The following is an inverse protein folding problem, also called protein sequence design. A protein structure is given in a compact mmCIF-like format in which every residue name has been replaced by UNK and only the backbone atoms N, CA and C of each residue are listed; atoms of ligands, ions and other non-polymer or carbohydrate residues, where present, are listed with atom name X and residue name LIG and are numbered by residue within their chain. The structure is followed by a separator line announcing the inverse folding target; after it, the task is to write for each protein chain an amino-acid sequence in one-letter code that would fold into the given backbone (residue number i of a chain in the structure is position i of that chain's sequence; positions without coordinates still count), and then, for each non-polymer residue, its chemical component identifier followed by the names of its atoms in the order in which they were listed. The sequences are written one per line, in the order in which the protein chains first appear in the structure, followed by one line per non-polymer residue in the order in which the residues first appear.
data_IF_170956948311
#
_entry.id   IF_170956948311
#
_cell.length_a   1.000
_cell.length_b   1.000
_cell.length_c   1.000
_cell.angle_alpha   90.00
_cell.angle_beta   90.00
_cell.angle_gamma   90.00
#
_symmetry.space_group_name_H-M   'P 1'
#
loop_
_entity.id
_entity.type
_entity.pdbx_description
1 polymer ?
#
# COMPACT_ATOMS: atom_id res chain seq x y z
N UNK A 1 13.78 -9.91 2.64
CA UNK A 1 12.66 -9.23 1.56
C UNK A 1 13.74 -9.75 0.72
N UNK A 2 12.90 -10.48 -0.87
CA UNK A 2 12.66 -10.49 -2.19
C UNK A 2 12.40 -9.01 -3.25
N UNK A 3 11.88 -8.22 -2.70
CA UNK A 3 11.26 -6.93 -3.18
C UNK A 3 10.36 -6.01 -2.09
N UNK A 4 10.16 -5.16 -2.69
CA UNK A 4 9.87 -3.92 -1.91
C UNK A 4 8.58 -2.95 -2.95
N UNK A 5 7.91 -2.47 -2.37
CA UNK A 5 7.40 -1.33 -3.04
C UNK A 5 7.95 0.09 -2.31
N UNK A 6 7.93 1.02 -3.01
CA UNK A 6 7.69 2.37 -2.47
C UNK A 6 6.27 2.83 -2.82
N UNK A 7 6.24 3.06 -1.31
CA UNK A 7 4.44 3.93 -1.67
C UNK A 7 4.50 5.17 -0.68
N UNK A 8 5.51 6.36 -1.12
CA UNK A 8 5.11 7.51 -0.63
C UNK A 8 4.00 7.99 -0.50
N UNK A 9 3.84 9.16 0.23
CA UNK A 9 2.31 9.90 0.61
C UNK A 9 2.49 10.43 -0.87
N UNK A 10 1.43 10.43 -1.77
CA UNK A 10 1.29 11.39 -2.68
C UNK A 10 0.78 12.57 -1.95
N UNK A 11 0.25 13.33 -2.90
CA UNK A 11 0.04 15.37 -2.40
C UNK A 11 -1.07 15.69 -1.95
N UNK A 12 -2.00 15.03 -0.99
CA UNK A 12 -2.82 15.09 0.00
C UNK A 12 -1.87 15.02 1.60
N UNK A 13 -1.63 13.63 1.32
CA UNK A 13 -0.91 13.20 2.27
C UNK A 13 1.10 13.91 2.81
N UNK A 14 1.53 13.34 3.74
CA UNK A 14 2.54 13.70 4.73
C UNK A 14 3.81 13.58 2.84
N UNK A 15 3.83 14.27 2.24
CA UNK A 15 4.59 14.15 1.21
C UNK A 15 5.88 15.34 1.28
N UNK A 16 6.70 15.22 1.06
CA UNK A 16 7.86 15.91 1.10
C UNK A 16 8.42 16.65 0.36
N UNK A 17 7.07 16.73 -0.85
CA UNK A 17 7.54 17.37 -2.47
C UNK A 17 6.52 18.58 -2.13
N UNK A 18 7.32 20.19 -2.70
CA UNK A 18 6.48 20.92 -2.45
C UNK A 18 5.22 20.95 -3.61
N UNK A 19 4.06 21.48 -2.92
CA UNK A 19 3.18 21.30 -3.75
C UNK A 19 2.59 22.45 -4.34
N UNK A 20 3.37 23.89 -4.39
CA UNK A 20 3.10 24.36 -5.20
C UNK A 20 3.95 23.93 -6.56
N UNK A 21 4.82 23.13 -7.00
CA UNK A 21 5.26 23.17 -7.87
C UNK A 21 4.04 22.42 -9.54
N UNK A 22 4.82 22.77 -10.35
CA UNK A 22 4.22 22.17 -11.73
C UNK A 22 3.86 20.81 -11.30
N UNK A 23 3.09 20.05 -12.09
CA UNK A 23 2.27 18.81 -11.95
C UNK A 23 3.55 17.84 -12.20
N UNK A 24 4.10 18.41 -13.34
CA UNK A 24 5.62 17.70 -14.18
C UNK A 24 6.59 17.70 -13.33
N UNK A 25 7.09 18.55 -12.53
CA UNK A 25 8.54 18.75 -11.83
C UNK A 25 7.83 18.18 -10.63
N UNK A 26 6.52 18.28 -10.31
CA UNK A 26 6.03 17.76 -8.66
C UNK A 26 6.10 15.99 -8.58
N UNK A 27 5.70 15.31 -9.81
CA UNK A 27 5.86 14.18 -10.46
C UNK A 27 7.02 13.30 -10.46
N UNK A 28 7.58 14.13 -10.71
CA UNK A 28 9.49 14.12 -10.70
C UNK A 28 10.10 13.36 -9.88
N UNK A 29 9.85 14.76 -8.96
CA UNK A 29 10.47 15.08 -7.54
C UNK A 29 9.48 13.51 -6.43
N UNK A 30 8.37 13.70 -7.03
CA UNK A 30 7.85 12.58 -6.16
C UNK A 30 8.30 11.13 -6.27
N UNK A 31 8.86 10.95 -7.57
CA UNK A 31 9.06 9.63 -8.17
C UNK A 31 10.74 9.37 -7.87
N UNK A 32 11.36 10.47 -7.75
CA UNK A 32 12.66 10.74 -7.40
C UNK A 32 13.01 9.74 -6.17
N UNK A 33 12.61 9.36 -5.24
CA UNK A 33 12.88 8.85 -4.24
C UNK A 33 12.95 6.87 -4.49
N UNK A 34 11.91 6.52 -5.65
CA UNK A 34 11.87 5.46 -6.01
C UNK A 34 12.63 4.81 -6.95
N UNK A 35 13.29 5.67 -7.83
CA UNK A 35 14.60 5.42 -8.61
C UNK A 35 15.60 5.23 -7.52
N UNK A 36 15.90 6.09 -6.58
CA UNK A 36 17.47 6.20 -6.13
C UNK A 36 17.22 4.58 -5.19
N UNK A 37 15.91 4.44 -4.50
CA UNK A 37 16.29 2.85 -3.97
C UNK A 37 15.96 1.70 -5.16
N UNK A 38 15.53 2.15 -5.82
CA UNK A 38 15.38 0.98 -7.28
C UNK A 38 16.67 0.79 -8.07
N UNK A 39 17.77 2.03 -8.01
CA UNK A 39 18.96 1.65 -8.25
C UNK A 39 20.31 1.20 -7.14
N UNK A 40 19.81 1.54 -6.18
CA UNK A 40 20.29 0.71 -5.16
C UNK A 40 19.83 -0.92 -4.85
N UNK A 41 18.60 -1.18 -4.47
CA UNK A 41 18.06 -2.47 -5.47
C UNK A 41 18.53 -3.10 -6.20
N UNK A 42 18.63 -3.16 -7.30
CA UNK A 42 19.52 -3.17 -8.59
C UNK A 42 20.52 -4.01 -8.00
N UNK A 43 21.75 -3.05 -7.28
CA UNK A 43 23.35 -3.33 -6.58
C UNK A 43 22.84 -4.68 -5.91
N UNK A 44 22.13 -4.91 -4.96
CA UNK A 44 22.04 -5.91 -4.31
C UNK A 44 21.10 -6.85 -4.37
N UNK A 45 20.81 -6.89 -5.88
CA UNK A 45 19.84 -8.13 -5.81
C UNK A 45 18.42 -8.09 -5.54
N UNK A 46 17.63 -6.99 -4.74
CA UNK A 46 16.36 -6.36 -4.40
C UNK A 46 15.51 -5.97 -5.63
N UNK A 47 14.27 -6.40 -5.76
CA UNK A 47 13.45 -5.79 -6.67
C UNK A 47 12.60 -5.17 -5.79
N UNK A 48 12.76 -3.94 -6.67
CA UNK A 48 11.99 -2.38 -6.32
C UNK A 48 10.87 -2.00 -7.33
N UNK A 49 9.36 -1.61 -6.72
CA UNK A 49 8.55 -1.53 -7.29
C UNK A 49 8.05 -0.50 -6.68
N UNK A 50 7.48 0.67 -7.72
CA UNK A 50 6.83 1.43 -8.14
C UNK A 50 4.85 1.57 -7.03
N UNK A 51 4.76 2.22 -6.72
CA UNK A 51 3.11 2.54 -5.67
C UNK A 51 3.41 3.81 -5.01
N UNK A 52 1.79 4.00 -4.43
CA UNK A 52 1.74 5.49 -3.92
C UNK A 52 1.13 5.20 -2.54
N UNK A 53 0.98 6.44 -1.68
CA UNK A 53 -0.12 6.01 -0.85
C UNK A 53 -1.01 7.70 -1.28
N UNK A 54 -2.32 7.06 -1.53
CA UNK A 54 -2.89 8.07 -1.74
C UNK A 54 -3.99 8.41 -0.07
N UNK A 55 -3.69 9.64 0.21
CA UNK A 55 -4.23 10.06 1.91
C UNK A 55 -5.36 11.07 1.01
N UNK A 56 -6.85 11.01 1.69
CA UNK A 56 -8.15 11.75 2.02
C UNK A 56 -8.28 11.62 3.27
N UNK A 57 -8.23 12.67 3.76
CA UNK A 57 -8.80 13.17 5.42
C UNK A 57 -8.65 12.48 5.86
N UNK A 58 -7.24 11.67 6.27
CA UNK A 58 -6.69 10.74 7.15
C UNK A 58 -7.06 9.04 6.74
N UNK A 59 -7.69 9.00 5.81
CA UNK A 59 -8.17 7.89 5.05
C UNK A 59 -7.58 7.40 4.02
N UNK A 60 -6.82 6.13 3.95
CA UNK A 60 -5.68 5.96 2.87
C UNK A 60 -5.76 5.03 2.00
N UNK A 61 -4.79 5.28 0.81
CA UNK A 61 -5.09 3.79 0.13
C UNK A 61 -4.10 3.59 -0.69
N UNK A 62 -3.49 2.69 -0.67
CA UNK A 62 -2.03 2.00 -1.96
C UNK A 62 -2.61 1.77 -2.83
N UNK A 63 -1.45 2.27 -3.55
CA UNK A 63 -2.16 1.95 -5.22
C UNK A 63 -1.31 1.63 -5.66
N UNK A 64 -1.14 0.68 -6.77
CA UNK A 64 -0.33 -0.01 -7.37
C UNK A 64 -0.67 -0.36 -8.63
N UNK A 65 0.31 -0.75 -9.77
CA UNK A 65 0.46 -0.99 -11.12
C UNK A 65 0.01 0.03 -11.80
N UNK A 66 0.26 1.41 -11.80
CA UNK A 66 0.17 3.13 -12.41
C UNK A 66 1.86 3.00 -12.12
N UNK A 67 2.31 3.63 -12.72
CA UNK A 67 3.81 4.44 -12.65
C UNK A 67 3.81 6.27 -13.06
N UNK A 68 5.37 6.39 -13.04
CA UNK A 68 4.89 7.92 -13.55
C UNK A 68 4.97 8.65 -14.60
N UNK A 69 5.02 8.10 -15.83
CA UNK A 69 4.25 8.11 -16.95
C UNK A 69 2.50 8.36 -17.20
N UNK A 70 2.05 7.37 -16.53
CA UNK A 70 1.08 7.37 -16.18
C UNK A 70 -0.13 8.53 -15.27
N UNK A 71 1.25 9.24 -14.12
CA UNK A 71 0.61 10.14 -13.39
C UNK A 71 0.99 11.56 -13.96
N UNK A 72 1.97 11.69 -15.32
CA UNK A 72 2.32 12.72 -15.76
C UNK A 72 1.00 12.92 -17.12
N UNK A 73 0.33 11.88 -17.57
CA UNK A 73 -0.62 11.94 -18.26
C UNK A 73 -1.74 11.96 -17.73
N UNK A 74 -2.08 11.86 -16.60
CA UNK A 74 -3.37 11.78 -15.95
C UNK A 74 -3.21 13.42 -14.76
N UNK A 75 -2.56 14.72 -15.18
CA UNK A 75 -2.70 16.08 -14.22
C UNK A 75 -4.03 15.73 -13.18
N UNK A 76 -4.98 15.59 -14.36
CA UNK A 76 -6.57 16.13 -13.20
C UNK A 76 -6.27 15.24 -12.02
N UNK A 77 -5.92 14.12 -11.67
CA UNK A 77 -6.09 13.14 -10.38
C UNK A 77 -5.50 13.72 -9.47
N UNK A 78 -4.85 15.09 -9.28
CA UNK A 78 -4.36 15.90 -8.12
C UNK A 78 -5.83 16.64 -7.65
N UNK A 79 -6.84 16.95 -8.29
CA UNK A 79 -7.98 17.63 -8.46
C UNK A 79 -9.58 16.99 -8.66
N UNK A 80 -9.20 15.60 -8.72
CA UNK A 80 -10.04 14.90 -8.17
C UNK A 80 -10.53 14.73 -7.29
N UNK A 81 -12.46 14.31 -7.11
CA UNK A 81 -12.52 13.56 -6.00
C UNK A 81 -12.13 12.08 -5.74
N UNK A 82 -12.36 11.76 -3.99
CA UNK A 82 -11.29 10.52 -3.79
C UNK A 82 -12.06 9.17 -4.75
N UNK A 83 -13.35 9.28 -5.02
CA UNK A 83 -13.86 8.51 -6.38
C UNK A 83 -13.68 8.50 -7.30
N UNK A 84 -13.11 9.59 -8.15
CA UNK A 84 -12.92 9.60 -9.48
C UNK A 84 -11.33 9.79 -9.36
N UNK A 85 -10.75 9.38 -8.36
CA UNK A 85 -9.01 9.08 -7.98
C UNK A 85 -9.02 7.61 -8.26
N UNK A 86 -9.81 7.07 -7.31
CA UNK A 86 -9.38 5.81 -7.20
C UNK A 86 -10.51 4.81 -8.10
N UNK A 87 -11.40 5.73 -9.24
CA UNK A 87 -11.86 5.02 -10.62
C UNK A 87 -10.89 5.04 -11.66
N UNK A 88 -10.23 6.29 -11.86
CA UNK A 88 -9.11 6.31 -13.04
C UNK A 88 -7.81 5.79 -12.45
N UNK A 89 -7.31 5.26 -11.39
CA UNK A 89 -6.66 4.34 -11.20
C UNK A 89 -7.25 2.48 -11.70
N UNK A 90 -8.13 2.59 -11.35
CA UNK A 90 -8.86 1.21 -11.44
C UNK A 90 -8.90 0.92 -13.21
N UNK A 91 -9.45 2.27 -13.94
CA UNK A 91 -9.33 1.74 -15.33
C UNK A 91 -8.53 1.91 -16.02
N UNK A 92 -7.41 2.22 -15.36
CA UNK A 92 -5.73 1.64 -15.83
C UNK A 92 -5.36 0.16 -15.95
N UNK A 93 -6.26 -0.77 -15.13
CA UNK A 93 -5.84 -1.57 -14.56
C UNK A 93 -4.80 -2.13 -12.79
N UNK A 94 -4.60 -0.25 -12.46
CA UNK A 94 -4.08 -0.37 -11.59
C UNK A 94 -4.93 -0.81 -10.37
N UNK A 95 -4.01 -1.16 -9.40
CA UNK A 95 -4.74 -1.92 -7.53
C UNK A 95 -5.42 -0.62 -7.04
N UNK A 96 -6.21 -0.79 -5.90
CA UNK A 96 -6.62 0.06 -4.89
C UNK A 96 -6.51 -0.93 -3.93
N UNK A 97 -5.59 -0.86 -2.72
CA UNK A 97 -5.94 -1.62 -1.46
C UNK A 97 -6.49 -0.41 -0.46
N UNK A 98 -7.30 -0.41 0.29
CA UNK A 98 -7.51 0.31 1.86
C UNK A 98 -6.35 0.10 2.57
N UNK A 99 -5.50 1.02 2.64
CA UNK A 99 -4.67 1.20 4.13
C UNK A 99 -5.08 1.21 5.22
N UNK A 100 -4.48 -0.06 6.41
CA UNK A 100 -4.75 0.30 7.62
C UNK A 100 -6.14 0.97 8.03
N UNK A 101 -6.97 0.36 7.24
CA UNK A 101 -8.73 0.53 7.11
C UNK A 101 -9.03 1.47 8.36
N UNK A 102 -8.78 0.63 9.74
CA UNK A 102 -9.84 0.61 10.84
C UNK A 102 -8.63 1.33 11.94
N UNK A 103 -7.66 1.87 11.62
CA UNK A 103 -6.23 2.80 12.21
C UNK A 103 -7.39 3.38 12.80
N UNK A 104 -6.73 3.78 14.39
CA UNK A 104 -7.33 5.14 14.91
C UNK A 104 -6.07 5.55 15.71
N UNK A 105 -6.12 7.76 15.25
CA UNK A 105 -4.77 7.70 14.98
C UNK A 105 -5.23 9.50 15.48
N UNK A 106 -4.74 10.18 16.22
CA UNK A 106 -4.98 11.65 16.30
C UNK A 106 -5.26 12.17 14.88
N UNK A 107 -4.48 11.83 14.07
CA UNK A 107 -4.78 12.37 12.37
C UNK A 107 -5.56 12.06 11.90
N UNK A 108 -6.84 11.03 12.32
CA UNK A 108 -7.37 10.85 11.40
C UNK A 108 -8.57 10.86 12.21
N UNK A 109 -9.12 12.42 11.63
CA UNK A 109 -10.53 12.48 11.96
C UNK A 109 -11.70 11.94 12.10
N UNK A 110 -11.57 11.09 11.70
CA UNK A 110 -12.56 9.43 11.28
C UNK A 110 -12.26 8.61 10.18
N UNK A 111 -12.76 7.39 10.82
CA UNK A 111 -12.67 6.39 9.95
C UNK A 111 -13.91 6.13 9.03
N UNK A 112 -13.02 6.44 8.17
CA UNK A 112 -14.25 5.72 6.76
C UNK A 112 -14.15 4.78 6.11
N UNK A 113 -14.78 3.65 5.85
CA UNK A 113 -14.91 2.18 5.21
C UNK A 113 -14.97 2.69 3.56
N UNK A 114 -15.07 2.37 2.40
CA UNK A 114 -14.94 2.33 1.00
C UNK A 114 -15.34 1.46 0.53
N UNK A 115 -15.71 0.26 1.05
CA UNK A 115 -15.50 -1.39 0.36
C UNK A 115 -16.17 -1.54 -1.11
N UNK A 116 -16.67 -0.47 -1.65
CA UNK A 116 -17.28 -0.50 -3.19
C UNK A 116 -16.04 0.19 -4.09
N UNK A 117 -15.00 1.01 -3.05
CA UNK A 117 -14.04 2.04 -4.02
C UNK A 117 -12.71 0.99 -4.45
N UNK A 118 -12.47 -0.04 -3.43
CA UNK A 118 -11.22 -0.64 -3.34
C UNK A 118 -11.41 -2.09 -3.67
N UNK A 119 -10.12 -2.47 -4.52
CA UNK A 119 -9.81 -3.50 -4.69
C UNK A 119 -9.85 -4.69 -3.41
N UNK A 120 -9.18 -3.98 -2.61
CA UNK A 120 -8.93 -4.97 -1.42
C UNK A 120 -8.52 -4.08 -0.24
N UNK A 121 -8.03 -5.06 1.25
CA UNK A 121 -7.60 -4.26 1.86
C UNK A 121 -6.33 -4.67 2.95
N UNK A 122 -5.53 -4.10 2.98
CA UNK A 122 -4.24 -3.84 3.87
C UNK A 122 -4.78 -4.86 5.55
N UNK A 123 -4.83 -6.06 5.82
CA UNK A 123 -5.67 -6.48 6.72
C UNK A 123 -4.35 -6.56 7.62
N UNK A 124 -3.34 -6.67 7.17
CA UNK A 124 -2.44 -6.55 8.43
C UNK A 124 -1.24 -5.60 7.88
N UNK A 125 -0.76 -4.74 8.96
CA UNK A 125 0.10 -3.44 8.98
C UNK A 125 1.06 -3.72 10.60
N UNK A 126 2.72 -3.76 9.96
CA UNK A 126 3.43 -4.43 11.11
C UNK A 126 3.61 -3.26 11.98
N UNK A 127 3.33 -2.26 11.34
CA UNK A 127 3.23 -0.84 12.69
C UNK A 127 2.18 -0.92 13.52
N UNK A 128 1.11 -1.71 13.29
CA UNK A 128 0.31 -1.85 14.60
C UNK A 128 0.23 -3.61 15.37
N UNK A 129 0.80 -4.44 14.74
CA UNK A 129 0.92 -5.71 15.17
C UNK A 129 2.26 -6.43 15.36
N UNK A 130 3.52 -5.91 15.03
CA UNK A 130 4.99 -6.37 15.36
C UNK A 130 6.04 -5.93 15.88
N UNK A 131 6.30 -6.90 16.68
CA UNK A 131 7.37 -6.38 17.90
C UNK A 131 8.74 -5.79 17.13
N UNK A 132 8.94 -6.27 15.49
CA UNK A 132 10.37 -5.65 14.60
C UNK A 132 9.57 -4.33 14.23
N UNK A 133 8.74 -3.77 14.69
CA UNK A 133 8.22 -2.33 14.44
C UNK A 133 8.64 -1.64 15.86
N UNK A 134 9.48 -0.51 15.48
CA UNK A 134 9.22 0.72 17.34
C UNK A 134 7.84 1.41 17.10
N UNK A 135 6.90 1.57 16.41
CA UNK A 135 5.90 2.38 16.30
C UNK A 135 5.10 0.90 16.81
N UNK A 136 4.39 1.46 18.15
CA UNK A 136 3.43 0.65 18.64
C UNK A 136 2.18 1.18 18.78
N UNK A 137 1.55 0.91 17.32
CA UNK A 137 0.19 0.48 17.63
C UNK A 137 -0.54 -0.46 18.44
N UNK A 138 -2.37 -0.19 17.90
CA UNK A 138 -2.97 -1.38 18.76
C UNK A 138 -3.04 -2.71 17.68
N UNK A 139 -2.51 -3.69 17.91
CA UNK A 139 -3.17 -5.20 17.20
C UNK A 139 -4.13 -5.39 16.75
N UNK A 140 -5.06 -4.85 17.57
CA UNK A 140 -6.81 -4.75 17.51
C UNK A 140 -7.02 -4.36 16.04
N UNK A 141 -6.55 -3.41 15.56
CA UNK A 141 -6.51 -2.67 14.13
C UNK A 141 -6.09 -3.84 13.42
N UNK A 142 -5.56 -4.47 13.06
CA UNK A 142 -5.28 -5.72 12.11
C UNK A 142 -6.30 -6.73 12.18
N UNK A 143 -7.25 -7.34 13.40
CA UNK A 143 -8.25 -8.07 13.70
C UNK A 143 -9.15 -7.28 13.07
N UNK A 144 -9.45 -5.90 13.69
CA UNK A 144 -10.36 -5.59 12.86
C UNK A 144 -10.48 -5.11 10.98
N UNK A 145 -9.56 -5.17 10.85
CA UNK A 145 -8.90 -5.08 9.09
C UNK A 145 -9.40 -6.08 8.72
N UNK A 146 -8.91 -7.68 9.57
CA UNK A 146 -8.97 -8.35 9.02
C UNK A 146 -10.50 -9.19 8.73
N UNK A 147 -11.13 -8.29 10.10
CA UNK A 147 -12.78 -9.01 10.03
C UNK A 147 -13.59 -8.26 9.18
N UNK A 148 -13.25 -7.22 8.73
CA UNK A 148 -13.67 -5.86 7.46
C UNK A 148 -13.21 -6.54 5.87
N UNK A 149 -12.68 -6.98 5.79
CA UNK A 149 -11.65 -7.40 5.01
C UNK A 149 -12.62 -8.69 4.19
N UNK A 150 -12.81 -9.57 5.18
CA UNK A 150 -13.62 -10.71 5.54
C UNK A 150 -15.26 -10.18 4.91
N UNK A 151 -15.57 -9.82 5.77
CA UNK A 151 -16.95 -9.15 5.98
C UNK A 151 -17.41 -8.52 4.29
N UNK A 152 -16.42 -8.19 3.45
CA UNK A 152 -16.65 -7.32 2.43
C UNK A 152 -16.17 -7.98 1.24
N UNK A 153 -15.77 -9.20 1.27
CA UNK A 153 -14.92 -10.18 0.71
C UNK A 153 -14.06 -9.29 -0.59
N UNK A 154 -13.19 -9.03 0.32
CA UNK A 154 -12.06 -8.24 -0.26
C UNK A 154 -10.60 -9.08 0.13
N UNK A 155 -9.53 -8.72 -1.22
CA UNK A 155 -8.46 -9.47 -1.22
C UNK A 155 -7.85 -9.14 0.15
N UNK A 156 -6.90 -9.54 0.48
CA UNK A 156 -6.12 -8.53 1.90
C UNK A 156 -4.81 -8.83 1.45
N UNK A 157 -4.23 -7.86 2.11
CA UNK A 157 -2.44 -7.61 1.44
C UNK A 157 -1.53 -7.06 3.01
N UNK A 158 -0.43 -7.68 3.09
CA UNK A 158 0.22 -7.28 4.89
C UNK A 158 1.08 -5.79 4.23
N UNK A 159 1.92 -5.01 5.05
CA UNK A 159 2.58 -3.73 4.77
C UNK A 159 3.25 -3.80 5.82
N UNK A 160 4.67 -3.26 6.05
CA UNK A 160 5.43 -2.47 6.97
C UNK A 160 5.19 -1.19 7.62
N UNK A 161 4.74 -0.27 6.68
CA UNK A 161 4.22 1.45 6.62
C UNK A 161 5.42 1.58 7.89
N UNK A 162 6.80 1.38 6.95
CA UNK A 162 8.23 2.09 7.30
C UNK A 162 8.47 2.83 7.31
N UNK A 163 8.10 4.05 8.35
CA UNK A 163 9.06 5.76 8.20
C UNK A 163 10.01 5.96 9.27
N UNK A 164 10.78 4.75 9.30
CA UNK A 164 12.37 4.80 9.65
C UNK A 164 13.10 3.39 9.70
N UNK A 165 14.14 3.26 9.79
CA UNK A 165 15.09 2.42 10.04
C UNK A 165 14.64 1.40 10.98
N UNK A 166 14.06 1.67 11.85
CA UNK A 166 13.53 0.87 13.01
C UNK A 166 12.37 0.51 13.16
N UNK A 167 11.38 0.64 11.69
CA UNK A 167 10.29 -0.15 11.60
C UNK A 167 10.52 -1.00 10.37
N UNK A 168 10.36 -2.74 11.01
CA UNK A 168 10.60 -3.69 9.76
C UNK A 168 9.22 -4.57 9.87
N UNK A 169 9.24 -5.86 9.86
CA UNK A 169 8.11 -6.72 9.66
C UNK A 169 7.25 -5.89 8.56
N UNK A 170 5.94 -6.93 8.49
CA UNK A 170 5.14 -6.70 7.77
C UNK A 170 5.42 -7.57 5.84
N UNK A 171 4.45 -7.59 5.17
CA UNK A 171 4.98 -8.36 3.83
C UNK A 171 3.95 -9.26 3.78
N UNK A 172 3.97 -9.71 2.23
CA UNK A 172 3.43 -11.03 1.59
C UNK A 172 4.55 -12.27 0.54
N UNK A 173 4.58 -12.85 1.26
CA UNK A 173 5.20 -14.53 0.34
C UNK A 173 4.43 -14.52 -0.75
N UNK A 174 4.94 -14.71 -1.95
CA UNK A 174 4.56 -15.41 -3.38
C UNK A 174 4.89 -16.72 -3.49
N UNK A 175 4.09 -17.66 -4.19
CA UNK A 175 5.22 -18.49 -4.42
C UNK A 175 6.19 -18.38 -6.21
N UNK A 176 5.76 -17.20 -6.42
CA UNK A 176 6.97 -16.93 -7.93
C UNK A 176 7.34 -15.71 -7.38
N UNK A 177 8.21 -15.05 -7.69
CA UNK A 177 8.74 -13.57 -7.62
C UNK A 177 7.71 -12.80 -8.58
N UNK A 178 7.48 -11.81 -8.19
CA UNK A 178 6.85 -10.64 -8.85
C UNK A 178 7.76 -10.25 -10.12
N UNK A 179 7.11 -9.82 -10.73
CA UNK A 179 8.11 -9.22 -11.87
C UNK A 179 7.37 -7.21 -11.83
N UNK A 180 6.52 -7.03 -12.05
CA UNK A 180 6.15 -5.88 -11.60
C UNK A 180 5.16 -5.01 -10.68
N UNK A 181 4.60 -3.91 -10.94
CA UNK A 181 3.07 -3.85 -9.52
C UNK A 181 1.95 -4.10 -10.30
N UNK A 182 1.93 -4.14 -11.58
CA UNK A 182 0.10 -4.93 -12.52
C UNK A 182 0.57 -5.74 -12.30
N UNK A 183 1.77 -6.86 -12.24
CA UNK A 183 1.66 -8.14 -11.96
C UNK A 183 1.21 -8.50 -10.28
N UNK A 184 1.93 -7.91 -9.88
CA UNK A 184 1.30 -7.74 -8.08
C UNK A 184 -0.07 -7.32 -8.34
N UNK A 185 -0.53 -6.24 -8.81
CA UNK A 185 -2.39 -5.76 -8.86
C UNK A 185 -3.25 -6.82 -9.32
N UNK A 186 -2.70 -7.61 -10.62
CA UNK A 186 -3.14 -9.07 -11.00
C UNK A 186 -3.46 -10.20 -10.21
N UNK A 187 -2.39 -10.45 -9.52
CA UNK A 187 -2.62 -11.87 -8.57
C UNK A 187 -3.16 -11.42 -7.34
N UNK A 188 -3.20 -10.09 -6.63
CA UNK A 188 -4.14 -9.44 -5.60
C UNK A 188 -5.56 -9.58 -5.98
N UNK A 189 -5.98 -8.98 -7.05
CA UNK A 189 -7.33 -9.26 -7.52
C UNK A 189 -7.49 -10.25 -8.35
N UNK A 190 -7.19 -11.12 -8.54
CA UNK A 190 -7.37 -12.41 -9.13
C UNK A 190 -7.33 -13.52 -8.58
N UNK A 191 -7.32 -13.48 -7.16
CA UNK A 191 -6.67 -14.55 -6.40
C UNK A 191 -6.16 -15.86 -6.96
N UNK A 192 -5.42 -15.12 -7.97
CA UNK A 192 -5.09 -16.58 -9.01
C UNK A 192 -4.41 -17.65 -8.11
N UNK A 193 -3.17 -17.22 -7.22
CA UNK A 193 -2.28 -18.04 -5.89
C UNK A 193 -2.73 -18.12 -4.65
N UNK A 194 -2.25 -19.04 -4.07
CA UNK A 194 -1.87 -18.83 -2.72
C UNK A 194 -0.74 -18.05 -1.98
N UNK A 195 -1.06 -17.03 -1.55
CA UNK A 195 0.06 -16.26 -0.74
C UNK A 195 -0.23 -16.26 0.62
N UNK A 196 0.75 -15.93 1.25
CA UNK A 196 0.52 -16.15 3.06
C UNK A 196 1.11 -14.38 3.13
N UNK A 197 0.33 -13.97 4.17
CA UNK A 197 0.24 -13.05 4.61
C UNK A 197 1.24 -12.67 6.48
N UNK A 198 2.39 -11.49 6.79
CA UNK A 198 3.17 -11.87 7.73
C UNK A 198 3.14 -10.30 8.27
N UNK A 199 3.32 -9.85 9.60
CA UNK A 199 3.45 -8.83 10.12
C UNK A 199 5.25 -8.79 10.68
N UNK A 200 5.82 -9.96 9.94
CA UNK A 200 7.14 -10.47 10.27
C UNK A 200 7.84 -11.18 11.42
N UNK A 201 6.52 -11.47 12.64
CA UNK A 201 6.56 -12.16 13.92
C UNK A 201 5.44 -13.21 13.73
N UNK A 202 4.54 -13.45 12.38
CA UNK A 202 3.53 -14.11 12.50
C UNK A 202 3.17 -14.28 11.65
N UNK A 203 2.86 -15.31 10.47
CA UNK A 203 2.13 -15.93 9.31
C UNK A 203 0.93 -16.31 9.63
N UNK A 204 0.22 -15.83 8.35
CA UNK A 204 -1.60 -15.58 8.17
C UNK A 204 -1.65 -16.31 6.89
N UNK A 205 -3.00 -16.82 6.27
CA UNK A 205 -2.74 -17.19 4.88
C UNK A 205 -3.79 -16.03 4.19
N UNK A 206 -4.01 -16.13 3.07
CA UNK A 206 -4.31 -14.88 2.34
C UNK A 206 -5.90 -14.55 2.66
N UNK A 207 -6.87 -15.56 3.82
CA UNK A 207 -7.75 -14.59 4.43
C UNK A 207 -7.37 -14.27 5.85
N UNK A 208 -6.59 -14.25 6.47
CA UNK A 208 -6.41 -13.93 7.72
C UNK A 208 -6.24 -14.75 9.09
N UNK A 209 -6.24 -15.62 8.46
CA UNK A 209 -6.23 -17.24 9.55
C UNK A 209 -4.82 -16.78 10.19
N UNK A 210 -4.06 -16.97 11.21
CA UNK A 210 -3.19 -17.61 11.48
C UNK A 210 -2.57 -19.26 11.11
N UNK A 211 -1.29 -19.17 10.61
CA UNK A 211 -0.74 -20.61 10.34
C UNK A 211 0.20 -20.82 12.16
N UNK A 212 -0.13 -22.03 12.36
CA UNK A 212 0.88 -21.92 12.86
C UNK A 212 2.05 -22.75 12.28
N UNK A 213 2.76 -22.81 13.39
CA UNK A 213 4.26 -23.73 12.59
C UNK A 213 4.26 -24.56 12.81
#
# INVERSE_FOLDING_TARGET
YAGIFVTNHAWYGNTSVDRSLPWEEWVHGFCAPFYTAKAYGDQIGLSVFFGYESCYQGTEFLIYGVDEEWLLTHPEIKDATITEQLQLVREQGGLVMHAHPLREQAYIPRVRLCPELVDGAEGINATDSSHLSTSHNDPRFDERAIAYAREHDLPMSAGSDVHSTLMLGGGIAFQMPLVSGRDYAERIRGRKEDYVLTNGDQWFDRFGNRIDD
#
